data_IF_514054566074
#
_entry.id   IF_514054566074
#
_cell.length_a   1.000
_cell.length_b   1.000
_cell.length_c   1.000
_cell.angle_alpha   90.00
_cell.angle_beta   90.00
_cell.angle_gamma   90.00
#
_symmetry.space_group_name_H-M   'P 1'
#
loop_
_entity.id
_entity.type
_entity.pdbx_description
1 polymer ?
#
# COMPACT_ATOMS: atom_id res chain seq x y z
N UNK A 1 10.95 12.79 -14.30
CA UNK A 1 9.63 13.01 -15.14
C UNK A 1 8.74 13.18 -13.55
N UNK A 2 8.25 13.33 -12.94
CA UNK A 2 6.84 13.15 -12.31
C UNK A 2 6.58 14.55 -11.66
N UNK A 3 7.91 15.10 -11.29
CA UNK A 3 8.18 16.11 -10.70
C UNK A 3 8.15 17.75 -11.20
N UNK A 4 8.38 16.98 -13.05
CA UNK A 4 8.53 18.39 -13.59
C UNK A 4 7.31 17.94 -14.66
N UNK A 5 6.45 16.91 -14.75
CA UNK A 5 4.73 17.07 -14.98
C UNK A 5 4.08 18.02 -14.48
N UNK A 6 4.58 17.97 -12.84
CA UNK A 6 3.81 18.67 -12.03
C UNK A 6 3.97 20.29 -12.04
N UNK A 7 5.08 20.36 -11.84
CA UNK A 7 5.67 21.41 -11.94
C UNK A 7 4.67 22.84 -13.52
N UNK A 8 5.01 21.58 -14.43
CA UNK A 8 4.26 22.33 -15.82
C UNK A 8 2.72 22.61 -16.47
N UNK A 9 2.44 21.98 -14.55
CA UNK A 9 1.01 22.54 -14.90
C UNK A 9 1.08 24.20 -14.59
N UNK A 10 2.27 24.62 -14.18
CA UNK A 10 1.78 25.89 -13.90
C UNK A 10 2.97 27.05 -14.29
N UNK A 11 4.06 25.80 -15.20
CA UNK A 11 5.23 26.81 -15.64
C UNK A 11 5.57 25.94 -16.73
N UNK A 12 6.29 26.30 -18.03
CA UNK A 12 6.99 25.84 -19.02
C UNK A 12 7.76 24.99 -18.74
N UNK A 13 8.18 23.73 -18.87
CA UNK A 13 9.15 22.62 -18.11
C UNK A 13 10.47 22.98 -18.62
N UNK A 14 11.45 22.91 -17.97
CA UNK A 14 13.04 23.24 -18.64
C UNK A 14 13.63 21.64 -18.15
N UNK A 15 12.47 20.65 -18.89
CA UNK A 15 13.03 18.80 -19.00
C UNK A 15 15.09 19.16 -19.19
N UNK A 16 15.13 19.64 -20.41
CA UNK A 16 16.64 19.38 -20.61
C UNK A 16 17.34 19.76 -19.93
N UNK A 17 17.11 20.63 -19.00
CA UNK A 17 18.29 21.24 -17.91
C UNK A 17 18.02 20.09 -17.03
N UNK A 18 17.43 19.23 -16.64
CA UNK A 18 17.48 18.23 -15.76
C UNK A 18 17.59 16.96 -15.96
N UNK A 19 17.84 16.24 -17.05
CA UNK A 19 18.22 15.40 -18.24
C UNK A 19 19.52 15.28 -18.86
N UNK A 20 20.30 16.40 -18.66
CA UNK A 20 21.17 16.83 -19.25
C UNK A 20 22.55 16.03 -18.54
N UNK A 21 22.47 15.98 -17.32
CA UNK A 21 23.55 15.25 -16.23
C UNK A 21 23.34 13.28 -16.39
N UNK A 22 24.58 12.64 -16.78
CA UNK A 22 24.29 11.28 -16.87
C UNK A 22 24.88 11.05 -15.39
N UNK A 23 23.74 10.27 -14.79
CA UNK A 23 24.07 9.66 -13.25
C UNK A 23 24.72 8.20 -13.66
N UNK A 24 26.01 8.44 -12.84
CA UNK A 24 26.94 7.45 -12.93
C UNK A 24 26.27 6.28 -12.35
N UNK A 25 25.76 4.96 -12.85
CA UNK A 25 25.46 3.93 -12.78
C UNK A 25 26.49 2.79 -12.19
N UNK A 26 26.66 2.45 -11.23
CA UNK A 26 27.40 1.94 -10.46
C UNK A 26 27.97 0.34 -11.26
N UNK A 27 28.85 -0.10 -11.20
CA UNK A 27 29.83 -1.47 -12.16
C UNK A 27 28.55 -2.24 -11.47
N UNK A 28 28.21 -1.98 -10.72
CA UNK A 28 27.49 -3.88 -10.08
C UNK A 28 26.49 -3.50 -9.26
N UNK A 29 25.34 -3.59 -10.15
CA UNK A 29 23.81 -3.25 -9.58
C UNK A 29 23.36 -4.79 -9.55
N UNK A 30 22.37 -4.66 -8.38
CA UNK A 30 21.41 -5.65 -8.34
C UNK A 30 20.15 -5.66 -8.07
N UNK A 31 19.15 -6.29 -9.26
CA UNK A 31 17.86 -5.74 -9.39
C UNK A 31 17.62 -4.50 -9.70
N UNK A 32 16.17 -4.08 -9.92
CA UNK A 32 15.94 -2.90 -10.41
C UNK A 32 14.83 -2.19 -9.96
N UNK A 33 14.76 -1.30 -9.61
CA UNK A 33 14.03 0.26 -9.58
C UNK A 33 13.47 0.97 -10.50
N UNK A 34 11.86 0.70 -10.40
CA UNK A 34 10.87 1.54 -11.28
C UNK A 34 9.96 2.49 -10.80
N UNK A 35 11.10 3.81 -10.54
CA UNK A 35 9.70 4.83 -10.36
C UNK A 35 8.51 5.07 -11.23
N UNK A 36 7.50 5.14 -10.83
CA UNK A 36 6.12 5.49 -11.42
C UNK A 36 5.11 6.39 -10.76
N UNK A 37 4.14 7.22 -10.93
CA UNK A 37 3.67 8.44 -10.72
C UNK A 37 1.86 7.26 -10.79
N UNK A 38 1.19 8.48 -10.08
CA UNK A 38 -0.30 8.47 -10.32
C UNK A 38 -0.64 9.64 -10.42
N UNK A 39 -1.70 10.07 -11.38
CA UNK A 39 -2.59 10.94 -11.83
C UNK A 39 -3.78 11.12 -11.80
N UNK A 40 -4.53 11.88 -11.30
CA UNK A 40 -6.52 11.80 -11.05
C UNK A 40 -6.55 12.95 -12.77
N UNK A 41 -5.64 13.13 -13.11
CA UNK A 41 -6.10 14.02 -14.37
C UNK A 41 -6.35 13.20 -15.77
N UNK A 42 -5.51 11.74 -15.49
CA UNK A 42 -5.19 11.20 -17.22
C UNK A 42 -6.29 9.76 -17.18
N UNK A 43 -7.02 9.44 -16.15
CA UNK A 43 -7.79 8.46 -16.31
C UNK A 43 -7.04 7.08 -15.67
N UNK A 44 -5.76 7.36 -15.62
CA UNK A 44 -5.31 6.00 -15.38
C UNK A 44 -5.05 5.14 -13.73
N UNK A 45 -5.14 3.97 -13.49
CA UNK A 45 -4.99 4.18 -11.83
C UNK A 45 -3.52 2.96 -11.61
N UNK A 46 -2.50 4.12 -11.71
CA UNK A 46 -1.24 3.06 -11.98
C UNK A 46 -1.22 2.39 -10.61
N UNK A 47 -0.66 3.41 -9.16
CA UNK A 47 -0.84 2.88 -7.43
C UNK A 47 -1.65 1.36 -7.66
N UNK A 48 -3.17 1.76 -7.74
CA UNK A 48 -4.44 0.64 -7.57
C UNK A 48 -3.86 -0.81 -8.76
N UNK A 49 -3.47 -0.44 -9.95
CA UNK A 49 -2.97 -1.88 -10.37
C UNK A 49 -1.60 -2.42 -10.38
N UNK A 50 -0.70 -1.59 -9.76
CA UNK A 50 0.44 -2.01 -9.44
C UNK A 50 0.45 -3.05 -8.30
N UNK A 51 -0.35 -2.58 -6.86
CA UNK A 51 -0.82 -3.11 -5.80
C UNK A 51 -1.71 -4.62 -6.05
N UNK A 52 -2.79 -4.46 -7.39
CA UNK A 52 -3.15 -5.70 -7.12
C UNK A 52 -2.38 -6.58 -7.88
N UNK A 53 -1.99 -6.29 -8.81
CA UNK A 53 -0.86 -6.95 -9.61
C UNK A 53 -0.14 -7.91 -8.69
N UNK A 54 0.81 -7.52 -7.53
CA UNK A 54 1.62 -7.84 -6.92
C UNK A 54 1.18 -9.10 -5.62
N UNK A 55 -0.34 -8.39 -5.69
CA UNK A 55 -1.21 -9.43 -4.82
C UNK A 55 -1.59 -10.42 -5.60
N UNK A 56 -1.67 -10.55 -7.28
CA UNK A 56 -2.07 -11.84 -7.75
C UNK A 56 -0.90 -12.33 -7.79
N UNK A 57 0.33 -11.94 -7.87
CA UNK A 57 1.35 -12.77 -8.43
C UNK A 57 2.08 -13.45 -7.14
N UNK A 58 1.67 -12.54 -5.90
CA UNK A 58 2.55 -12.98 -4.40
C UNK A 58 2.17 -14.84 -4.24
N UNK A 59 2.83 -15.36 -3.83
CA UNK A 59 2.91 -16.82 -3.95
C UNK A 59 3.14 -17.38 -2.48
N UNK A 60 3.84 -17.00 -1.59
CA UNK A 60 4.49 -16.97 0.01
C UNK A 60 4.26 -16.08 0.91
N UNK A 61 3.99 -15.16 0.55
CA UNK A 61 3.60 -13.90 1.51
C UNK A 61 3.65 -12.70 0.85
N UNK A 62 2.95 -11.44 1.41
CA UNK A 62 2.66 -10.22 1.06
C UNK A 62 2.20 -8.90 2.42
N UNK A 63 3.45 -8.72 2.87
CA UNK A 63 3.44 -7.89 4.10
C UNK A 63 3.34 -6.40 3.43
N UNK A 64 2.40 -6.02 4.32
CA UNK A 64 1.94 -4.35 3.95
C UNK A 64 2.04 -3.54 5.12
N UNK A 65 2.66 -1.95 4.90
CA UNK A 65 1.99 -0.94 5.99
C UNK A 65 1.79 0.25 5.45
N UNK A 66 0.44 0.55 5.89
CA UNK A 66 -0.38 1.29 5.19
C UNK A 66 -1.12 2.29 6.53
N UNK A 67 -1.01 3.81 6.61
CA UNK A 67 -1.77 4.51 7.54
C UNK A 67 -3.39 4.59 7.50
N UNK A 68 -3.78 4.28 6.13
CA UNK A 68 -5.82 4.25 6.24
C UNK A 68 -5.92 2.77 5.35
N UNK A 69 -6.97 2.22 5.55
CA UNK A 69 -7.44 1.24 4.45
C UNK A 69 -9.05 1.52 4.48
N UNK A 70 -9.07 1.71 3.12
CA UNK A 70 -10.30 2.53 2.70
C UNK A 70 -10.51 1.80 1.21
N UNK A 71 -10.58 0.45 1.45
CA UNK A 71 -10.58 0.00 0.09
C UNK A 71 -12.13 -0.07 -0.64
N UNK A 72 -11.74 -0.28 -2.01
CA UNK A 72 -12.26 -0.29 -2.85
C UNK A 72 -13.26 -1.82 -3.23
N UNK A 73 -13.53 -2.45 -4.30
CA UNK A 73 -14.50 -3.90 -3.91
C UNK A 73 -13.17 -4.76 -4.90
N UNK A 74 -12.36 -3.87 -5.81
CA UNK A 74 -10.95 -4.66 -6.71
C UNK A 74 -10.29 -5.01 -5.32
N UNK A 75 -9.56 -4.48 -4.59
CA UNK A 75 -8.39 -4.01 -3.90
C UNK A 75 -8.82 -5.18 -2.27
N UNK A 76 -10.21 -4.99 -2.05
CA UNK A 76 -10.77 -5.90 -1.01
C UNK A 76 -11.06 -7.46 -1.49
N UNK A 77 -11.52 -7.67 -2.80
CA UNK A 77 -11.37 -8.27 -3.55
C UNK A 77 -9.67 -9.35 -3.87
N UNK A 78 -8.81 -8.77 -4.12
CA UNK A 78 -7.73 -8.82 -3.85
C UNK A 78 -6.97 -9.27 -3.26
N UNK A 79 -7.13 -9.08 -1.96
CA UNK A 79 -6.67 -9.38 -0.92
C UNK A 79 -6.88 -10.04 -0.06
N UNK A 80 -8.22 -10.68 -0.22
CA UNK A 80 -8.95 -11.44 0.12
C UNK A 80 -8.64 -12.77 -1.06
N UNK A 81 -8.61 -12.78 -1.97
CA UNK A 81 -8.33 -14.03 -2.69
C UNK A 81 -6.96 -14.29 -2.67
N UNK A 82 -6.18 -13.45 -2.43
CA UNK A 82 -4.10 -14.01 -1.97
C UNK A 82 -4.49 -14.61 -0.94
N UNK A 83 -5.03 -14.25 0.54
CA UNK A 83 -5.17 -15.06 1.66
C UNK A 83 -5.66 -16.43 1.25
N UNK A 84 -6.95 -16.64 0.38
CA UNK A 84 -7.87 -17.36 0.18
C UNK A 84 -6.71 -18.90 -0.55
N UNK A 85 -5.94 -18.28 -1.52
CA UNK A 85 -5.17 -19.23 -2.53
C UNK A 85 -3.62 -19.83 -1.23
N UNK A 86 -3.75 -19.35 -0.32
CA UNK A 86 -3.07 -19.80 0.92
C UNK A 86 -1.49 -18.93 1.20
N UNK A 87 -1.93 -17.57 0.54
CA UNK A 87 -0.32 -16.42 0.83
C UNK A 87 -0.48 -15.58 1.91
N UNK A 88 0.52 -15.65 2.96
CA UNK A 88 0.52 -14.97 3.77
C UNK A 88 0.28 -13.27 3.86
N UNK A 89 -0.94 -12.82 3.91
CA UNK A 89 -1.47 -11.18 3.70
C UNK A 89 -1.16 -10.79 5.17
N UNK A 90 -0.64 -9.92 5.11
CA UNK A 90 -0.48 -9.67 6.62
C UNK A 90 -0.23 -8.18 6.27
N UNK A 91 -1.27 -7.40 7.35
CA UNK A 91 -1.49 -5.73 7.15
C UNK A 91 -0.90 -5.27 8.62
N UNK A 92 -0.23 -4.05 8.75
CA UNK A 92 0.12 -3.39 9.54
C UNK A 92 -0.52 -1.75 9.43
N UNK A 93 -1.19 -1.77 10.39
CA UNK A 93 -2.12 -0.37 10.43
C UNK A 93 -1.85 0.47 11.83
N UNK A 94 -1.89 1.94 11.72
CA UNK A 94 -2.45 2.40 13.13
C UNK A 94 -3.30 2.04 14.47
N UNK A 95 -2.27 1.70 15.32
CA UNK A 95 -2.66 1.31 16.59
C UNK A 95 -3.37 2.87 17.21
N UNK A 96 -2.94 3.84 17.08
CA UNK A 96 -3.46 4.92 17.49
C UNK A 96 -3.72 5.94 16.32
N UNK A 97 -4.95 6.14 16.24
CA UNK A 97 -5.28 6.98 14.48
C UNK A 97 -5.31 8.71 14.77
N UNK A 98 -4.55 9.13 13.68
CA UNK A 98 -4.65 10.75 13.69
C UNK A 98 -6.23 11.24 13.21
N UNK A 99 -7.05 10.75 12.82
CA UNK A 99 -8.11 10.89 12.58
C UNK A 99 -9.67 9.85 12.87
N UNK A 100 -10.28 9.75 13.73
CA UNK A 100 -11.23 9.25 13.81
C UNK A 100 -12.22 8.61 13.06
N UNK A 101 -12.87 9.39 12.32
CA UNK A 101 -13.54 8.77 11.03
C UNK A 101 -12.51 7.86 9.66
N UNK A 102 -11.73 8.52 9.55
CA UNK A 102 -11.05 6.98 8.54
C UNK A 102 -10.58 5.63 9.19
N UNK A 103 -10.36 5.85 10.55
CA UNK A 103 -10.08 4.79 11.75
C UNK A 103 -11.47 3.75 11.72
N UNK A 104 -12.49 4.78 11.71
CA UNK A 104 -13.72 4.16 11.82
C UNK A 104 -14.19 3.44 10.32
N UNK A 105 -14.09 3.77 9.15
CA UNK A 105 -14.22 3.07 8.30
C UNK A 105 -13.05 1.83 8.50
N UNK A 106 -11.46 2.13 8.15
CA UNK A 106 -10.96 1.03 8.14
C UNK A 106 -11.63 -0.31 8.76
N UNK A 107 -11.99 -0.27 10.09
CA UNK A 107 -12.35 -1.15 11.22
C UNK A 107 -13.77 -1.82 10.08
N UNK A 108 -14.04 -1.22 9.54
CA UNK A 108 -15.37 -1.61 8.78
C UNK A 108 -15.16 -2.93 7.88
N UNK A 109 -13.48 -3.18 7.44
CA UNK A 109 -12.90 -3.68 6.16
C UNK A 109 -12.52 -5.16 7.09
N UNK A 110 -12.34 -5.45 8.29
CA UNK A 110 -11.48 -6.02 8.98
C UNK A 110 -12.25 -7.03 9.39
N UNK A 111 -12.93 -7.64 9.50
CA UNK A 111 -14.17 -8.79 9.36
C UNK A 111 -14.14 -9.49 8.07
N UNK A 112 -14.18 -8.98 6.90
CA UNK A 112 -14.49 -9.51 6.24
C UNK A 112 -12.62 -9.89 5.55
N UNK A 113 -11.93 -9.32 5.55
CA UNK A 113 -10.74 -9.26 5.66
C UNK A 113 -9.83 -10.71 6.44
N UNK A 114 -10.31 -10.65 7.77
CA UNK A 114 -10.03 -11.77 8.62
C UNK A 114 -10.77 -12.83 8.73
N UNK A 115 -11.91 -13.16 8.03
CA UNK A 115 -12.10 -14.10 7.94
C UNK A 115 -12.17 -15.03 6.30
N UNK A 116 -11.36 -14.17 5.64
CA UNK A 116 -10.61 -14.74 4.23
C UNK A 116 -9.21 -15.25 4.56
N UNK A 117 -8.50 -14.90 5.84
CA UNK A 117 -7.58 -15.56 6.38
C UNK A 117 -6.29 -13.93 6.28
N UNK A 118 -6.92 -13.31 5.87
CA UNK A 118 -5.85 -11.89 6.26
C UNK A 118 -5.68 -11.76 7.50
N UNK A 119 -4.45 -11.76 7.55
CA UNK A 119 -3.99 -11.48 9.27
C UNK A 119 -3.63 -9.64 8.94
N UNK A 120 -4.16 -9.12 10.35
CA UNK A 120 -4.25 -7.51 10.59
C UNK A 120 -3.64 -7.30 12.34
N UNK A 121 -2.65 -6.58 12.20
CA UNK A 121 -2.04 -5.78 13.60
C UNK A 121 -1.82 -4.48 13.56
N UNK A 122 -1.97 -4.04 14.69
CA UNK A 122 -2.10 -2.49 15.08
C UNK A 122 -0.87 -2.24 16.02
N UNK A 123 -0.27 -1.32 14.82
CA UNK A 123 1.11 -0.78 15.35
C UNK A 123 0.93 -0.25 16.82
N UNK A 124 0.95 -0.35 18.12
CA UNK A 124 0.79 0.38 19.37
C UNK A 124 1.84 2.00 19.90
N UNK A 125 2.74 1.95 19.74
CA UNK A 125 4.17 3.16 20.07
C UNK A 125 3.39 4.36 19.22
N UNK A 126 2.95 4.38 18.10
CA UNK A 126 2.15 5.44 17.42
C UNK A 126 1.52 5.56 16.33
N UNK A 127 1.47 6.49 15.29
CA UNK A 127 1.10 6.79 14.40
C UNK A 127 1.96 6.18 13.29
N UNK A 128 2.09 4.64 12.44
CA UNK A 128 2.54 4.05 11.05
C UNK A 128 1.94 5.31 10.20
N UNK A 129 3.00 5.94 9.39
CA UNK A 129 2.50 6.40 8.33
C UNK A 129 3.31 5.88 6.86
N UNK A 130 3.89 4.57 6.90
CA UNK A 130 4.50 3.82 5.99
C UNK A 130 3.57 3.45 4.87
N UNK A 131 3.92 3.38 3.66
CA UNK A 131 3.22 2.83 2.74
C UNK A 131 4.24 2.00 1.78
N UNK A 132 4.03 0.50 2.05
CA UNK A 132 5.18 -0.34 1.85
C UNK A 132 4.57 -1.72 1.66
N UNK A 133 4.83 -2.10 0.53
CA UNK A 133 4.49 -3.66 0.00
C UNK A 133 5.63 -4.30 -0.05
N UNK A 134 5.75 -5.55 0.65
CA UNK A 134 6.81 -6.15 0.60
C UNK A 134 6.32 -8.39 -0.07
N UNK A 135 6.73 -8.82 -1.21
CA UNK A 135 6.11 -9.93 -1.74
C UNK A 135 7.52 -11.00 -1.88
N UNK A 136 7.12 -12.04 -1.10
CA UNK A 136 8.47 -13.73 -1.46
C UNK A 136 9.78 -12.73 -1.35
N UNK A 137 10.23 -12.14 -0.53
CA UNK A 137 11.80 -11.22 -0.96
C UNK A 137 12.14 -10.79 -2.01
N UNK A 138 11.55 -10.62 -2.89
CA UNK A 138 12.02 -10.31 -4.48
C UNK A 138 11.06 -9.57 -5.16
N UNK A 139 9.69 -8.40 -4.55
CA UNK A 139 9.41 -7.55 -4.99
C UNK A 139 9.03 -6.35 -3.60
N UNK A 140 9.23 -5.01 -3.93
CA UNK A 140 8.74 -4.26 -2.72
C UNK A 140 8.21 -3.25 -3.48
N UNK A 141 7.27 -2.51 -2.88
CA UNK A 141 6.54 -1.08 -2.99
C UNK A 141 6.76 0.38 -2.08
N UNK A 142 7.68 1.28 -2.80
CA UNK A 142 8.07 1.79 -1.41
C UNK A 142 7.48 3.39 -2.08
N UNK A 143 6.39 3.99 -1.57
CA UNK A 143 6.48 5.42 -1.62
C UNK A 143 5.03 6.10 -0.71
N UNK A 144 4.11 6.95 -1.61
CA UNK A 144 2.98 7.77 -0.85
C UNK A 144 1.79 7.31 -1.10
N UNK A 145 1.48 5.94 -2.46
CA UNK A 145 0.33 5.86 -1.95
C UNK A 145 -0.78 4.74 -0.93
N UNK A 146 -1.20 5.69 -0.48
CA UNK A 146 -1.92 4.39 0.78
C UNK A 146 -3.14 3.44 0.49
N UNK A 147 -3.80 2.81 1.05
CA UNK A 147 -4.74 1.87 0.55
C UNK A 147 -6.14 2.54 0.83
N UNK A 148 -6.08 3.88 0.35
CA UNK A 148 -7.40 4.69 0.46
C UNK A 148 -7.95 5.52 -0.76
N UNK A 149 -8.88 5.36 -0.97
CA UNK A 149 -9.85 6.23 -2.48
C UNK A 149 -9.17 7.90 -2.73
N UNK A 150 -8.67 8.02 -1.92
CA UNK A 150 -7.92 9.55 -2.07
C UNK A 150 -6.84 9.62 -3.04
N UNK A 151 -6.12 8.52 -2.03
CA UNK A 151 -4.57 7.92 -3.07
C UNK A 151 -4.81 7.80 -4.33
N UNK A 152 -5.90 6.52 -4.41
CA UNK A 152 -6.01 5.63 -5.63
C UNK A 152 -6.65 6.59 -6.62
N UNK A 153 -7.76 7.47 -6.17
CA UNK A 153 -8.17 7.83 -7.32
C UNK A 153 -7.97 9.73 -7.52
N UNK A 154 -8.03 10.21 -6.39
CA UNK A 154 -7.75 11.74 -6.31
C UNK A 154 -6.47 12.41 -6.12
N UNK A 155 -5.05 12.09 -6.08
CA UNK A 155 -3.94 12.42 -5.61
C UNK A 155 -3.01 12.22 -6.95
N UNK A 156 -2.19 13.18 -6.99
CA UNK A 156 -1.09 13.27 -7.57
C UNK A 156 0.21 12.25 -6.61
N UNK A 157 0.25 11.15 -6.83
CA UNK A 157 1.30 9.99 -6.19
C UNK A 157 2.77 9.38 -6.36
N UNK A 158 3.41 8.76 -6.01
CA UNK A 158 4.43 8.38 -6.64
C UNK A 158 5.18 7.45 -6.00
N UNK A 159 5.64 6.27 -6.70
CA UNK A 159 6.20 4.92 -5.45
C UNK A 159 7.18 4.63 -6.36
N UNK A 160 7.75 3.83 -6.17
CA UNK A 160 9.26 3.02 -6.77
C UNK A 160 8.96 1.49 -6.52
N UNK A 161 8.91 0.65 -7.46
CA UNK A 161 8.63 -0.74 -7.58
C UNK A 161 9.80 -1.62 -7.48
N UNK A 162 10.78 -2.43 -6.89
CA UNK A 162 11.85 -2.68 -6.47
C UNK A 162 11.48 -4.07 -7.08
N UNK A 163 12.21 -4.94 -7.83
CA UNK A 163 12.71 -6.38 -8.15
C UNK A 163 14.23 -6.85 -8.54
N UNK A 164 14.08 -7.84 -7.37
CA UNK A 164 15.20 -8.34 -6.91
C UNK A 164 16.37 -7.63 -6.34
N UNK A 165 16.27 -6.04 -5.93
CA UNK A 165 17.09 -5.50 -4.95
C UNK A 165 17.15 -5.85 -3.77
N UNK A 166 18.44 -5.87 -3.48
CA UNK A 166 18.89 -6.11 -1.69
C UNK A 166 18.38 -5.38 -0.54
N UNK A 167 17.91 -4.42 -1.01
CA UNK A 167 17.20 -3.38 0.17
C UNK A 167 15.85 -4.11 0.23
N UNK A 168 15.63 -4.69 -0.71
CA UNK A 168 13.85 -5.60 0.09
C UNK A 168 14.16 -6.30 1.25
N UNK A 169 15.04 -7.02 1.68
CA UNK A 169 15.41 -7.79 2.98
C UNK A 169 15.41 -7.03 4.04
N UNK A 170 16.05 -5.48 3.35
CA UNK A 170 15.84 -4.80 5.02
C UNK A 170 14.98 -3.75 4.84
N UNK A 171 14.03 -3.83 3.90
CA UNK A 171 12.35 -2.97 4.22
C UNK A 171 12.04 -4.19 5.00
N UNK A 172 11.85 -5.53 4.35
CA UNK A 172 11.17 -6.66 5.41
C UNK A 172 11.45 -7.06 6.49
N UNK A 173 12.43 -6.42 6.69
CA UNK A 173 12.81 -6.44 8.15
C UNK A 173 12.84 -5.25 8.92
N UNK A 174 12.17 -4.15 8.61
CA UNK A 174 11.72 -3.00 9.09
C UNK A 174 9.94 -3.85 9.48
N UNK A 175 9.37 -4.10 8.17
CA UNK A 175 8.04 -4.96 8.66
C UNK A 175 7.98 -5.59 9.97
N UNK A 176 8.77 -6.56 9.80
CA UNK A 176 9.00 -7.78 10.92
C UNK A 176 9.25 -7.11 12.73
N UNK A 177 10.36 -6.17 12.70
CA UNK A 177 10.66 -5.38 13.63
C UNK A 177 9.42 -4.44 13.86
N UNK A 178 8.49 -3.75 13.36
CA UNK A 178 7.19 -3.06 13.36
C UNK A 178 6.14 -4.04 13.83
N UNK A 179 6.37 -5.16 13.26
CA UNK A 179 5.27 -6.48 13.68
C UNK A 179 5.50 -6.88 15.36
N UNK A 180 6.45 -6.55 15.77
CA UNK A 180 6.81 -6.90 17.32
C UNK A 180 6.28 -6.43 17.97
N UNK A 181 6.07 -4.67 17.54
CA UNK A 181 5.60 -4.14 18.61
C UNK A 181 3.97 -3.86 18.14
N UNK A 182 3.64 -4.64 17.78
CA UNK A 182 1.48 -4.54 17.13
C UNK A 182 1.29 -5.61 18.00
N UNK A 183 -0.24 -4.74 18.08
CA UNK A 183 -1.23 -5.79 18.70
C UNK A 183 -2.10 -6.97 17.74
N UNK A 184 -1.96 -7.99 17.54
CA UNK A 184 -3.21 -8.67 16.45
C UNK A 184 -4.46 -8.06 16.36
N UNK A 185 -4.93 -8.09 16.10
CA UNK A 185 -6.43 -8.03 15.86
C UNK A 185 -7.02 -9.27 15.54
N UNK A 186 -7.95 -10.01 16.48
CA UNK A 186 -8.88 -11.31 16.29
C UNK A 186 -10.51 -10.43 15.74
N UNK A 187 -10.90 -11.45 14.91
CA UNK A 187 -12.27 -10.99 15.13
C UNK A 187 -13.07 -11.60 16.09
N UNK A 188 -13.69 -10.43 16.77
CA UNK A 188 -14.81 -10.60 18.05
C UNK A 188 -16.25 -10.19 17.37
N UNK A 189 -16.75 -11.76 17.06
CA UNK A 189 -18.10 -11.62 16.50
C UNK A 189 -19.43 -11.13 17.29
N UNK A 190 -18.68 -10.74 18.56
CA UNK A 190 -19.57 -9.72 19.73
C UNK A 190 -20.07 -8.62 19.37
N UNK A 191 -19.20 -8.14 18.96
CA UNK A 191 -19.01 -6.22 19.10
C UNK A 191 -20.44 -5.77 17.76
N UNK A 192 -21.16 -5.42 18.91
CA UNK A 192 -21.94 -4.66 18.36
C UNK A 192 -22.19 -3.94 17.66
N UNK A 193 -21.22 -3.61 17.03
CA UNK A 193 -20.86 -2.10 16.26
C UNK A 193 -21.20 -2.78 14.76
N UNK A 194 -21.20 -3.58 14.45
CA UNK A 194 -21.16 -4.31 13.48
C UNK A 194 -22.60 -4.00 12.54
N UNK A 195 -23.07 -3.68 13.35
CA UNK A 195 -24.72 -3.40 12.76
C UNK A 195 -24.85 -2.83 11.68
N UNK A 196 -25.92 -2.41 10.89
CA UNK A 196 -26.24 -2.46 9.47
C UNK A 196 -26.20 -1.21 8.75
N UNK A 197 -24.81 -0.37 8.70
CA UNK A 197 -24.56 0.81 8.44
C UNK A 197 -23.86 0.57 7.14
N UNK A 198 -23.38 -0.76 6.85
CA UNK A 198 -22.21 -1.10 5.58
C UNK A 198 -23.00 -1.45 4.42
N UNK A 199 -25.25 -1.49 4.25
CA UNK A 199 -25.79 -2.24 3.03
C UNK A 199 -26.56 -0.89 3.03
N UNK A 200 -26.26 0.58 3.06
CA UNK A 200 -27.56 1.62 2.57
C UNK A 200 -27.07 2.19 1.13
N UNK A 201 -25.47 2.29 0.92
CA UNK A 201 -25.51 2.84 -0.28
C UNK A 201 -24.60 2.41 -1.25
N UNK A 202 -24.99 1.44 -2.16
CA UNK A 202 -24.28 1.13 -3.27
C UNK A 202 -25.58 0.58 -4.66
N UNK A 203 -26.29 1.30 -4.90
CA UNK A 203 -27.00 1.38 -6.25
C UNK A 203 -27.03 2.62 -7.00
#
# INVERSE_FOLDING_TARGET
>A
ALFLEMWSVLKEPEFEAFLADPIPVPEHTQGTAAPYGDCPLDGERVGEMVYIDLLNRAREYIHIMTPYLILDGELETALKFAAERGVDVHLILPGIADKKFPNALAKTHYSALLDSGVKISEWTPGFVHAKVFVVDDREAVVGTINLDYRSLYHHFENAVWLTNAPCIRDIEGDFQATLEQCRTVVNNPKSIWQGPVSYTHLR
#
